data_IF_230805401731
#
_entry.id   IF_230805401731
#
_cell.length_a   1.000
_cell.length_b   1.000
_cell.length_c   1.000
_cell.angle_alpha   90.00
_cell.angle_beta   90.00
_cell.angle_gamma   90.00
#
_symmetry.space_group_name_H-M   'P 1'
#
loop_
_entity.id
_entity.type
_entity.pdbx_description
1 polymer ?
#
# COMPACT_ATOMS: atom_id res chain seq x y z
N UNK A 1 36.87 19.60 18.91
CA UNK A 1 37.41 19.39 19.61
C UNK A 1 37.44 18.05 18.54
N UNK A 2 38.88 17.50 17.73
CA UNK A 2 38.80 16.66 17.39
C UNK A 2 39.79 15.36 18.07
N UNK A 3 39.05 14.00 17.71
CA UNK A 3 39.77 12.79 18.34
C UNK A 3 40.41 12.70 16.95
N UNK A 4 41.29 12.47 16.21
CA UNK A 4 42.94 11.65 16.40
C UNK A 4 42.80 10.59 16.03
N UNK A 5 43.37 10.32 14.63
CA UNK A 5 43.97 9.02 14.44
C UNK A 5 44.89 8.72 15.41
N UNK A 6 45.03 7.44 15.31
CA UNK A 6 46.22 6.62 15.86
C UNK A 6 46.79 5.54 14.66
N UNK A 7 48.48 6.38 14.34
CA UNK A 7 48.75 5.88 13.18
C UNK A 7 49.22 4.32 13.42
N UNK A 8 49.94 3.84 12.65
CA UNK A 8 51.53 3.47 12.34
C UNK A 8 51.46 1.77 11.73
N UNK A 9 51.25 0.89 11.09
CA UNK A 9 52.30 0.43 10.22
C UNK A 9 53.24 -0.46 11.46
N UNK A 10 52.62 -2.14 11.00
CA UNK A 10 53.68 -3.07 11.09
C UNK A 10 53.49 -4.22 10.33
N UNK A 11 54.00 -3.54 9.08
CA UNK A 11 54.42 -4.84 7.63
C UNK A 11 56.11 -5.02 7.88
N UNK A 12 56.56 -6.06 8.55
CA UNK A 12 57.12 -7.01 7.64
C UNK A 12 57.65 -7.94 9.19
N UNK A 13 57.74 -9.66 8.60
CA UNK A 13 58.77 -10.52 8.62
C UNK A 13 57.50 -12.07 8.94
N UNK A 14 57.54 -13.09 8.17
CA UNK A 14 58.42 -13.45 7.65
C UNK A 14 58.04 -14.91 7.01
N UNK A 15 57.87 -15.50 6.06
CA UNK A 15 57.61 -16.29 5.50
C UNK A 15 57.72 -18.29 6.08
N UNK A 16 57.05 -18.97 5.41
CA UNK A 16 57.65 -20.34 5.63
C UNK A 16 56.25 -21.13 6.86
N UNK A 17 55.57 -22.02 6.92
CA UNK A 17 55.57 -23.00 6.37
C UNK A 17 54.67 -23.43 6.06
N UNK A 18 54.33 -24.22 4.43
CA UNK A 18 53.84 -25.19 4.37
C UNK A 18 52.96 -25.76 5.01
N UNK A 19 51.76 -25.62 5.35
CA UNK A 19 50.74 -26.81 5.54
C UNK A 19 50.00 -27.27 4.94
N UNK A 20 49.86 -28.38 4.22
CA UNK A 20 49.20 -29.14 3.46
C UNK A 20 48.02 -29.71 3.54
N UNK A 21 47.62 -28.92 3.35
CA UNK A 21 45.43 -28.79 3.48
C UNK A 21 45.25 -29.42 2.46
N UNK A 22 44.67 -30.96 2.33
CA UNK A 22 43.67 -31.42 1.58
C UNK A 22 41.98 -30.76 1.64
N UNK A 23 41.97 -29.77 0.11
CA UNK A 23 40.17 -29.55 0.62
C UNK A 23 39.87 -30.38 -0.04
N UNK A 24 38.61 -30.98 0.63
CA UNK A 24 38.00 -31.89 -0.37
C UNK A 24 37.13 -31.56 -1.41
N UNK A 25 36.82 -32.01 -2.50
CA UNK A 25 36.04 -32.19 -3.57
C UNK A 25 34.85 -31.38 -2.93
N UNK A 26 34.06 -30.57 -3.82
CA UNK A 26 32.71 -31.03 -4.04
C UNK A 26 31.27 -30.29 -2.84
N UNK A 27 31.43 -29.02 -2.55
CA UNK A 27 30.23 -28.17 -2.28
C UNK A 27 30.22 -27.55 -2.89
N UNK A 28 30.18 -27.16 -4.39
CA UNK A 28 29.31 -26.10 -5.30
C UNK A 28 27.80 -26.11 -4.76
N UNK A 29 27.30 -25.18 -3.34
CA UNK A 29 26.13 -25.52 -3.84
C UNK A 29 25.27 -24.45 -4.62
N UNK A 30 24.84 -25.32 -5.67
CA UNK A 30 23.89 -25.03 -6.23
C UNK A 30 22.70 -24.80 -5.59
N UNK A 31 22.53 -23.84 -4.90
CA UNK A 31 20.85 -22.99 -4.36
C UNK A 31 20.58 -22.33 -5.90
N UNK A 32 19.68 -23.61 -6.57
CA UNK A 32 18.48 -23.61 -7.31
C UNK A 32 17.71 -22.64 -6.14
N UNK A 33 17.23 -21.68 -6.06
CA UNK A 33 16.26 -20.82 -5.75
C UNK A 33 15.24 -20.75 -6.75
N UNK A 34 14.47 -22.15 -6.79
CA UNK A 34 13.15 -22.13 -7.63
C UNK A 34 12.07 -20.97 -7.03
N UNK A 35 12.09 -19.52 -7.98
CA UNK A 35 11.43 -18.76 -7.54
C UNK A 35 10.27 -19.08 -7.05
N UNK A 36 9.30 -18.68 -6.56
CA UNK A 36 7.94 -19.28 -6.22
C UNK A 36 6.77 -19.39 -7.57
N UNK A 37 6.39 -20.46 -7.67
CA UNK A 37 5.74 -20.63 -8.94
C UNK A 37 4.47 -19.49 -8.84
N UNK A 38 3.85 -18.40 -9.03
CA UNK A 38 2.53 -17.68 -8.77
C UNK A 38 1.32 -18.68 -9.07
N UNK A 39 0.46 -19.25 -8.14
CA UNK A 39 -0.25 -19.59 -8.83
C UNK A 39 -1.58 -18.95 -8.91
N UNK A 40 -1.95 -17.55 -8.14
CA UNK A 40 -3.29 -16.81 -8.12
C UNK A 40 -3.01 -15.42 -8.66
N UNK A 41 -3.18 -14.49 -9.41
CA UNK A 41 -3.54 -13.19 -8.71
C UNK A 41 -5.05 -13.01 -9.07
N UNK A 42 -5.50 -11.65 -7.92
CA UNK A 42 -6.44 -10.70 -7.63
C UNK A 42 -6.54 -9.61 -8.02
N UNK A 43 -7.50 -9.07 -8.96
CA UNK A 43 -7.25 -7.96 -9.44
C UNK A 43 -8.32 -7.13 -8.92
N UNK A 44 -8.80 -5.95 -8.07
CA UNK A 44 -9.37 -5.13 -8.03
C UNK A 44 -9.99 -5.13 -9.36
N UNK A 45 -11.60 -4.04 -8.80
CA UNK A 45 -12.02 -3.63 -10.06
C UNK A 45 -11.58 -1.97 -10.66
N UNK A 46 -11.55 -1.17 -9.23
CA UNK A 46 -11.61 0.25 -9.54
C UNK A 46 -9.88 0.66 -9.74
N UNK A 47 -9.95 1.21 -11.02
CA UNK A 47 -8.49 1.69 -11.31
C UNK A 47 -7.87 0.29 -11.77
N UNK A 48 -8.45 -0.46 -11.90
CA UNK A 48 -7.30 -1.70 -12.42
C UNK A 48 -8.06 -2.40 -13.51
N UNK A 49 -8.93 -2.34 -13.59
CA UNK A 49 -9.52 -3.15 -14.73
C UNK A 49 -10.29 -2.30 -15.17
N UNK A 50 -11.18 -1.29 -14.63
CA UNK A 50 -12.24 -0.28 -15.01
C UNK A 50 -11.57 0.72 -14.48
N UNK A 51 -11.95 2.19 -15.13
CA UNK A 51 -11.52 3.46 -14.72
C UNK A 51 -11.83 4.19 -13.34
N UNK A 52 -10.57 4.84 -12.53
CA UNK A 52 -10.85 4.90 -10.88
C UNK A 52 -12.99 5.85 -11.18
N UNK A 53 -13.22 5.68 -9.61
CA UNK A 53 -14.26 6.49 -9.57
C UNK A 53 -14.48 7.65 -9.68
N UNK A 54 -13.22 8.30 -8.92
CA UNK A 54 -13.05 9.21 -8.65
C UNK A 54 -13.09 10.55 -9.50
N UNK A 55 -13.12 10.01 -11.10
CA UNK A 55 -13.74 10.83 -12.04
C UNK A 55 -15.18 10.97 -12.62
N UNK A 56 -15.93 10.09 -12.14
CA UNK A 56 -17.53 10.65 -12.40
C UNK A 56 -17.51 10.77 -11.19
N UNK A 57 -16.76 10.90 -9.90
CA UNK A 57 -17.64 11.89 -8.92
C UNK A 57 -17.60 13.14 -9.13
N UNK A 58 -16.45 13.42 -9.77
CA UNK A 58 -16.13 15.11 -9.92
C UNK A 58 -17.07 15.79 -11.29
N UNK A 59 -16.85 14.30 -12.40
CA UNK A 59 -17.80 15.04 -13.38
C UNK A 59 -19.33 15.40 -12.92
N UNK A 60 -19.79 14.71 -11.96
CA UNK A 60 -20.81 14.93 -11.09
C UNK A 60 -20.95 15.97 -10.49
N UNK A 61 -20.27 16.17 -9.43
CA UNK A 61 -19.86 17.54 -8.91
C UNK A 61 -20.24 18.72 -9.14
N UNK A 62 -18.86 18.46 -10.30
CA UNK A 62 -19.16 19.67 -11.06
C UNK A 62 -20.56 20.33 -12.11
N UNK A 63 -21.46 19.07 -12.79
CA UNK A 63 -22.46 19.09 -13.34
C UNK A 63 -23.84 19.23 -12.24
N UNK A 64 -23.54 19.24 -11.22
CA UNK A 64 -24.45 19.48 -10.17
C UNK A 64 -24.02 21.07 -8.99
N UNK A 65 -23.01 21.77 -9.30
CA UNK A 65 -22.62 23.03 -8.68
C UNK A 65 -22.46 21.98 -7.53
N UNK A 66 -22.02 21.17 -7.04
CA UNK A 66 -21.07 20.67 -5.34
C UNK A 66 -20.22 21.52 -5.14
N UNK A 67 -19.86 21.12 -4.04
CA UNK A 67 -18.49 21.58 -3.86
C UNK A 67 -17.41 20.94 -4.15
N UNK A 68 -15.98 20.70 -4.92
CA UNK A 68 -15.40 19.54 -5.54
C UNK A 68 -14.83 18.70 -4.36
N UNK A 69 -14.84 17.35 -4.58
CA UNK A 69 -14.28 15.94 -3.88
C UNK A 69 -15.68 16.00 -2.08
N UNK A 70 -16.55 16.75 -2.38
CA UNK A 70 -17.70 16.36 -1.52
C UNK A 70 -17.84 14.78 -1.53
N UNK A 71 -18.65 13.95 -2.64
CA UNK A 71 -18.85 12.56 -2.29
C UNK A 71 -17.74 11.87 -1.60
N UNK A 72 -16.69 11.99 -2.38
CA UNK A 72 -15.25 11.20 -1.77
C UNK A 72 -14.96 11.66 0.02
N UNK A 73 -15.17 12.93 0.53
CA UNK A 73 -15.48 13.18 1.76
C UNK A 73 -16.40 12.41 2.40
N UNK A 74 -17.69 12.64 1.62
CA UNK A 74 -18.96 11.66 2.27
C UNK A 74 -18.45 10.10 2.50
N UNK A 75 -18.09 9.88 1.47
CA UNK A 75 -17.83 8.39 1.64
C UNK A 75 -16.97 7.93 2.60
N UNK A 76 -15.75 8.40 3.05
CA UNK A 76 -14.63 8.50 4.45
C UNK A 76 -15.14 9.05 5.34
N UNK A 77 -15.86 9.91 5.32
CA UNK A 77 -15.86 10.86 7.38
C UNK A 77 -15.99 10.13 7.80
N UNK A 78 -17.18 8.67 8.00
CA UNK A 78 -17.93 7.89 8.85
C UNK A 78 -16.59 6.85 9.34
N UNK A 79 -15.99 6.65 8.12
CA UNK A 79 -15.33 5.25 8.55
C UNK A 79 -16.43 3.95 8.64
N UNK A 80 -15.43 3.13 9.04
CA UNK A 80 -16.78 1.39 9.09
C UNK A 80 -17.84 1.65 9.29
N UNK A 81 -18.63 3.22 10.32
CA UNK A 81 -19.40 3.14 10.64
C UNK A 81 -20.52 4.25 9.63
N UNK A 82 -20.25 4.30 8.67
CA UNK A 82 -20.65 5.23 7.79
C UNK A 82 -21.39 4.47 6.86
N UNK A 83 -22.49 5.39 6.00
CA UNK A 83 -23.38 4.21 5.41
C UNK A 83 -22.73 3.62 4.45
N UNK A 84 -21.68 4.24 3.47
CA UNK A 84 -21.15 3.66 2.49
C UNK A 84 -20.29 2.43 2.48
N UNK A 85 -19.52 2.08 3.69
CA UNK A 85 -19.11 1.36 4.61
C UNK A 85 -19.60 -0.34 4.47
N UNK A 86 -21.15 0.05 5.64
CA UNK A 86 -22.21 -0.68 5.55
C UNK A 86 -22.63 -1.22 4.23
N UNK A 87 -22.98 -0.72 3.53
CA UNK A 87 -23.87 -0.83 1.95
C UNK A 87 -22.25 -1.61 1.42
N UNK A 88 -21.02 -1.72 2.03
CA UNK A 88 -20.18 -2.46 1.28
C UNK A 88 -19.73 -3.48 1.50
N UNK A 89 -19.84 -3.84 3.12
CA UNK A 89 -19.77 -4.83 3.81
C UNK A 89 -20.68 -5.82 3.49
N UNK A 90 -22.53 -5.06 3.35
CA UNK A 90 -23.56 -6.12 2.99
C UNK A 90 -24.24 -5.57 4.72
N UNK A 91 -23.74 -4.94 5.46
CA UNK A 91 -24.61 -4.78 6.52
C UNK A 91 -26.31 -3.74 6.63
N UNK A 92 -26.01 -3.42 5.40
CA UNK A 92 -27.32 -2.65 4.85
C UNK A 92 -27.77 -3.28 3.67
N UNK A 93 -28.78 -3.09 3.46
CA UNK A 93 -29.59 -3.15 2.30
C UNK A 93 -29.71 -2.03 1.66
N UNK A 94 -29.53 -2.05 -0.26
CA UNK A 94 -29.48 -0.57 -0.59
C UNK A 94 -30.23 0.53 -0.21
N UNK A 95 -31.96 -0.06 0.24
CA UNK A 95 -32.94 0.56 0.32
C UNK A 95 -32.60 2.00 1.31
N UNK A 96 -31.88 0.71 2.22
CA UNK A 96 -31.39 0.86 3.89
C UNK A 96 -30.40 2.29 3.49
N UNK A 97 -29.79 2.19 2.71
CA UNK A 97 -28.14 2.76 2.62
C UNK A 97 -28.61 4.11 1.89
N UNK A 98 -29.65 4.48 0.86
CA UNK A 98 -30.01 5.50 0.53
C UNK A 98 -30.69 6.00 1.73
N UNK A 99 -31.34 5.98 2.22
CA UNK A 99 -31.65 6.86 3.65
C UNK A 99 -30.81 7.53 4.39
N UNK A 100 -30.16 6.81 4.58
CA UNK A 100 -28.79 6.68 5.76
C UNK A 100 -27.67 7.53 5.08
N UNK A 101 -27.49 7.54 4.20
CA UNK A 101 -26.69 8.45 2.92
C UNK A 101 -27.05 9.65 3.05
N UNK A 102 -28.27 9.74 2.69
CA UNK A 102 -28.69 10.80 2.32
C UNK A 102 -29.20 11.52 3.91
N UNK A 103 -29.06 10.85 4.69
CA UNK A 103 -29.58 11.64 5.84
C UNK A 103 -27.68 12.33 6.26
N UNK A 104 -26.81 11.51 6.08
CA UNK A 104 -25.40 11.95 6.49
C UNK A 104 -24.90 12.94 5.56
N UNK A 105 -25.16 12.76 4.33
CA UNK A 105 -25.20 13.92 3.21
C UNK A 105 -26.11 15.54 3.38
N UNK A 106 -26.82 14.93 4.01
CA UNK A 106 -27.98 16.54 4.81
C UNK A 106 -27.42 16.94 5.81
N UNK A 107 -27.08 16.35 6.58
CA UNK A 107 -25.92 16.83 7.52
C UNK A 107 -24.96 17.99 7.15
N UNK A 108 -23.71 17.79 6.34
CA UNK A 108 -22.66 18.43 5.53
C UNK A 108 -23.22 19.53 4.77
N UNK A 109 -24.00 19.48 3.74
CA UNK A 109 -24.35 20.45 2.14
C UNK A 109 -25.10 21.81 3.58
N UNK A 110 -26.03 21.18 4.20
CA UNK A 110 -26.87 22.44 4.84
C UNK A 110 -25.87 23.26 5.64
N UNK A 111 -24.16 23.04 6.04
CA UNK A 111 -23.47 23.68 6.53
C UNK A 111 -22.61 24.89 5.27
N UNK A 112 -23.31 24.34 3.88
CA UNK A 112 -22.48 25.57 3.13
C UNK A 112 -23.51 26.61 2.36
N UNK A 113 -24.81 26.47 2.67
CA UNK A 113 -25.99 27.69 2.33
C UNK A 113 -25.52 28.35 3.23
#
# INVERSE_FOLDING_TARGET
MLKSFTALSRLQQSNRVLSKRVIPSLFYCTQKTSMPVTKAVIFDLGGVIVPQPMIAFREFEKSKGLPAGLIGRMIVRNGDEGAWSKLETGELAFPQFMEAFNKECSKEVCYHK
#
